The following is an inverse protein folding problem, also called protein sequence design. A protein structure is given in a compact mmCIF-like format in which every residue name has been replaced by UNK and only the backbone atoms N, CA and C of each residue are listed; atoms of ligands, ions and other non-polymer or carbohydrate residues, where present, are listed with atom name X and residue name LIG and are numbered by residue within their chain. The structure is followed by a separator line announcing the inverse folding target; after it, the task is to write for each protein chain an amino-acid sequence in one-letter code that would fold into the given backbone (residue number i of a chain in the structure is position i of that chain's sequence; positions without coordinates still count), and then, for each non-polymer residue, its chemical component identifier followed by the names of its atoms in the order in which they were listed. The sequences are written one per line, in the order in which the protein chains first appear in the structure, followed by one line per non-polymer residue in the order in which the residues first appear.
data_IF_234112618109
#
_entry.id   IF_234112618109
#
_cell.length_a   1.000
_cell.length_b   1.000
_cell.length_c   1.000
_cell.angle_alpha   90.00
_cell.angle_beta   90.00
_cell.angle_gamma   90.00
#
_symmetry.space_group_name_H-M   'P 1'
#
loop_
_entity.id
_entity.type
_entity.pdbx_description
1 polymer ?
#
# COMPACT_ATOMS: atom_id res chain seq x y z
N UNK A 1 34.34 -36.86 26.42
CA UNK A 1 34.75 -35.88 25.35
C UNK A 1 33.98 -35.00 24.91
N UNK A 2 34.15 -34.01 24.54
CA UNK A 2 33.27 -33.51 23.50
C UNK A 2 33.94 -33.51 22.63
N UNK A 3 32.97 -33.68 21.08
CA UNK A 3 33.76 -33.50 19.45
C UNK A 3 32.76 -32.38 19.20
N UNK A 4 33.62 -31.55 18.62
CA UNK A 4 32.86 -30.38 17.99
C UNK A 4 32.97 -30.23 16.48
N UNK A 5 32.37 -30.84 15.43
CA UNK A 5 32.70 -30.52 14.23
C UNK A 5 33.03 -29.24 13.50
N UNK A 6 33.84 -28.80 12.67
CA UNK A 6 34.38 -27.32 11.93
C UNK A 6 32.56 -27.35 11.24
N UNK A 7 32.48 -26.04 11.27
CA UNK A 7 31.88 -25.21 10.56
C UNK A 7 31.57 -26.03 9.38
N UNK A 8 30.36 -26.41 8.95
CA UNK A 8 29.92 -26.69 7.63
C UNK A 8 30.58 -28.38 7.02
N UNK A 9 31.16 -29.12 8.05
CA UNK A 9 31.33 -30.42 7.64
C UNK A 9 30.57 -31.38 7.51
N UNK A 10 30.04 -32.34 6.78
CA UNK A 10 29.24 -33.19 6.57
C UNK A 10 29.67 -34.66 6.10
N UNK A 11 29.63 -35.42 6.57
CA UNK A 11 29.96 -36.90 6.11
C UNK A 11 30.53 -37.36 7.20
N UNK A 12 31.37 -38.54 7.62
CA UNK A 12 31.67 -39.62 8.15
C UNK A 12 33.38 -39.18 9.01
N UNK A 13 33.02 -38.99 10.81
CA UNK A 13 34.27 -38.82 10.74
C UNK A 13 34.64 -39.68 12.35
N UNK A 14 35.58 -40.49 12.37
CA UNK A 14 36.09 -41.45 12.96
C UNK A 14 37.26 -40.84 14.11
N UNK A 15 36.99 -40.82 15.16
CA UNK A 15 37.71 -40.63 16.49
C UNK A 15 38.24 -41.81 17.33
N UNK A 16 39.53 -42.17 17.39
CA UNK A 16 40.05 -43.21 18.45
C UNK A 16 40.51 -42.60 18.90
N UNK A 17 40.11 -43.09 20.53
CA UNK A 17 40.94 -43.07 22.02
C UNK A 17 41.42 -44.15 22.56
N UNK A 18 42.30 -43.53 23.64
CA UNK A 18 42.53 -44.54 24.75
C UNK A 18 41.69 -43.78 26.21
N UNK A 19 41.52 -44.72 27.08
CA UNK A 19 41.92 -44.51 28.39
C UNK A 19 42.73 -44.84 29.12
N UNK A 20 43.40 -43.71 29.61
CA UNK A 20 44.62 -44.22 30.90
C UNK A 20 44.07 -44.08 32.65
N UNK A 21 45.00 -44.58 32.99
CA UNK A 21 45.20 -44.71 34.74
C UNK A 21 46.19 -44.88 35.17
N UNK A 22 46.22 -44.94 36.30
CA UNK A 22 47.39 -45.78 37.53
C UNK A 22 48.04 -46.95 37.22
N UNK A 23 47.10 -47.40 36.72
CA UNK A 23 47.20 -48.79 36.23
C UNK A 23 47.66 -49.62 34.75
N UNK A 24 47.18 -48.85 33.63
CA UNK A 24 47.63 -48.72 32.57
C UNK A 24 46.92 -48.05 31.66
N UNK A 25 46.76 -48.02 30.16
CA UNK A 25 46.65 -47.71 28.98
C UNK A 25 45.40 -48.61 28.41
N UNK A 26 44.27 -48.50 28.17
CA UNK A 26 43.28 -49.37 27.47
C UNK A 26 43.81 -49.11 25.89
N UNK A 27 43.24 -50.35 25.11
CA UNK A 27 43.28 -50.69 23.90
C UNK A 27 42.52 -49.96 23.11
N UNK A 28 43.21 -49.19 21.98
CA UNK A 28 42.16 -48.11 21.54
C UNK A 28 40.64 -48.41 20.95
N UNK A 29 39.93 -47.34 21.60
CA UNK A 29 38.42 -47.61 21.11
C UNK A 29 38.21 -46.70 20.06
N UNK A 30 37.28 -46.33 19.02
CA UNK A 30 36.65 -45.91 18.08
C UNK A 30 35.19 -44.96 18.28
N UNK A 31 34.91 -43.90 18.00
CA UNK A 31 33.96 -43.34 17.84
C UNK A 31 33.41 -42.96 16.33
N UNK A 32 32.36 -43.29 15.73
CA UNK A 32 32.01 -42.77 14.52
C UNK A 32 31.06 -41.74 14.67
N UNK A 33 31.20 -40.72 13.99
CA UNK A 33 30.36 -39.31 14.30
C UNK A 33 29.53 -39.38 12.54
N UNK A 34 28.47 -39.16 12.34
CA UNK A 34 28.08 -38.91 11.02
C UNK A 34 27.13 -37.46 11.29
N UNK A 35 27.95 -36.72 10.51
CA UNK A 35 27.31 -35.15 10.26
C UNK A 35 26.55 -34.92 8.90
N UNK A 36 25.01 -34.89 9.25
CA UNK A 36 24.62 -34.53 8.19
C UNK A 36 24.51 -33.31 7.32
N UNK A 37 24.13 -32.93 6.36
CA UNK A 37 24.00 -31.67 6.16
C UNK A 37 22.89 -31.06 6.10
N UNK A 38 23.03 -29.72 6.79
CA UNK A 38 21.96 -29.01 6.58
C UNK A 38 21.17 -28.85 5.04
N UNK A 39 19.87 -28.59 4.78
CA UNK A 39 19.31 -27.68 3.55
C UNK A 39 19.69 -26.79 2.93
N UNK A 40 19.62 -26.42 1.79
CA UNK A 40 19.72 -24.89 1.27
C UNK A 40 18.62 -24.24 1.88
N UNK A 41 18.98 -23.23 2.93
CA UNK A 41 17.42 -22.35 2.86
C UNK A 41 17.09 -22.07 1.96
N UNK A 42 18.11 -20.99 0.96
CA UNK A 42 17.45 -20.38 -0.12
C UNK A 42 16.73 -21.37 -1.71
N UNK A 43 16.46 -22.97 -0.78
CA UNK A 43 15.37 -23.42 -2.09
C UNK A 43 14.10 -23.31 -1.12
N UNK A 44 13.85 -23.48 0.39
CA UNK A 44 12.55 -23.04 1.16
C UNK A 44 11.63 -22.62 0.96
N UNK A 45 10.69 -22.42 0.15
CA UNK A 45 9.59 -21.46 -0.16
C UNK A 45 9.06 -20.68 0.81
N UNK A 46 9.02 -20.73 2.04
CA UNK A 46 8.87 -20.18 2.79
C UNK A 46 10.04 -18.83 3.18
N UNK A 47 10.89 -19.18 3.58
CA UNK A 47 12.09 -18.33 3.44
C UNK A 47 12.24 -17.28 2.06
N UNK A 48 12.02 -18.02 1.16
CA UNK A 48 12.36 -16.88 0.16
C UNK A 48 10.89 -16.24 -0.11
N UNK A 49 9.45 -16.90 0.25
CA UNK A 49 8.33 -16.13 0.40
C UNK A 49 8.64 -14.84 1.18
N UNK A 50 9.13 -15.14 2.55
CA UNK A 50 9.14 -14.13 3.46
C UNK A 50 10.16 -12.74 3.16
N UNK A 51 11.68 -13.09 2.20
CA UNK A 51 12.22 -12.32 1.72
C UNK A 51 11.58 -11.36 0.27
N UNK A 52 10.58 -12.06 -0.23
CA UNK A 52 10.22 -11.45 -1.48
C UNK A 52 9.17 -10.64 -0.68
N UNK A 53 8.35 -11.18 0.37
CA UNK A 53 7.46 -10.47 1.04
C UNK A 53 7.62 -8.89 1.88
N UNK A 54 8.76 -9.11 2.31
CA UNK A 54 9.83 -7.81 2.54
C UNK A 54 9.91 -6.51 1.37
N UNK A 55 10.78 -7.42 0.40
CA UNK A 55 10.80 -6.49 -0.94
C UNK A 55 9.53 -5.70 -1.11
N UNK A 56 8.31 -6.57 -1.34
CA UNK A 56 7.07 -6.16 -2.13
C UNK A 56 6.25 -5.31 -1.28
N UNK A 57 6.55 -5.47 -0.23
CA UNK A 57 5.92 -4.47 1.22
C UNK A 57 6.62 -3.19 0.74
N UNK A 58 7.82 -3.27 0.77
CA UNK A 58 8.47 -1.80 0.20
C UNK A 58 8.35 -1.13 -0.41
N UNK A 59 8.04 -2.00 -1.61
CA UNK A 59 8.20 -1.31 -2.90
C UNK A 59 6.23 -0.67 -2.98
N UNK A 60 5.88 -1.17 -2.95
CA UNK A 60 3.94 -1.34 -2.03
C UNK A 60 4.04 0.27 -1.21
N UNK A 61 4.80 0.18 -0.43
CA UNK A 61 4.71 1.34 0.42
C UNK A 61 4.99 2.58 -0.83
N UNK A 62 6.00 2.50 -0.93
CA UNK A 62 6.74 3.98 -1.35
C UNK A 62 5.12 3.90 -2.88
N UNK A 63 5.25 3.30 -3.42
CA UNK A 63 4.38 3.29 -4.43
C UNK A 63 3.03 3.97 -4.19
N UNK A 64 2.09 3.59 -3.25
CA UNK A 64 1.39 3.95 -2.69
C UNK A 64 1.33 5.57 -1.74
N UNK A 65 2.58 5.48 -1.60
CA UNK A 65 2.66 7.53 -1.18
C UNK A 65 2.71 8.22 -2.43
N UNK A 66 3.67 7.39 -3.06
CA UNK A 66 3.97 8.24 -4.59
C UNK A 66 2.56 8.25 -5.57
N UNK A 67 1.46 7.89 -5.10
CA UNK A 67 0.53 7.89 -5.67
C UNK A 67 -0.82 8.68 -5.10
N UNK A 68 -0.70 9.00 -3.95
CA UNK A 68 -1.23 9.66 -2.80
C UNK A 68 -0.49 11.26 -3.46
N UNK A 69 0.86 11.45 -3.40
CA UNK A 69 1.21 12.77 -3.89
C UNK A 69 1.14 13.02 -5.09
N UNK A 70 0.70 12.30 -6.04
CA UNK A 70 1.07 12.71 -7.47
C UNK A 70 -0.91 12.73 -7.72
N UNK A 71 -1.81 12.12 -7.31
CA UNK A 71 -2.68 12.81 -7.40
C UNK A 71 -3.43 14.38 -6.34
N UNK A 72 -2.45 14.22 -5.49
CA UNK A 72 -2.41 15.72 -5.47
C UNK A 72 -1.78 17.19 -6.55
N UNK A 73 -0.76 16.23 -7.26
CA UNK A 73 -0.13 17.20 -7.82
C UNK A 73 -1.54 17.50 -9.16
N UNK A 74 -1.76 16.47 -9.25
CA UNK A 74 -2.69 16.41 -10.27
C UNK A 74 -4.12 17.49 -10.34
N UNK A 75 -4.42 17.56 -9.09
CA UNK A 75 -5.33 18.94 -8.66
C UNK A 75 -4.79 19.90 -8.68
N UNK A 76 -3.29 20.34 -8.56
CA UNK A 76 -2.90 21.38 -8.48
C UNK A 76 -2.84 22.25 -9.99
N UNK A 77 -2.39 21.09 -10.98
CA UNK A 77 -2.58 21.92 -12.46
C UNK A 77 -3.56 21.67 -13.32
N UNK A 78 -5.00 20.45 -12.62
CA UNK A 78 -6.09 20.55 -13.67
C UNK A 78 -7.34 21.42 -13.64
N UNK A 79 -6.71 23.12 -12.83
CA UNK A 79 -7.65 24.07 -12.76
C UNK A 79 -8.39 23.54 -11.44
N UNK A 80 -7.86 22.73 -10.36
CA UNK A 80 -8.66 22.06 -9.09
C UNK A 80 -9.34 23.19 -8.88
N UNK A 81 -10.79 22.66 -9.53
CA UNK A 81 -11.61 24.06 -8.74
C UNK A 81 -12.03 23.76 -7.41
N UNK A 82 -11.67 24.89 -6.89
CA UNK A 82 -11.33 25.43 -5.91
C UNK A 82 -11.78 24.48 -4.85
N UNK A 83 -11.07 23.77 -3.88
CA UNK A 83 -10.86 23.11 -2.79
C UNK A 83 -10.55 24.26 -1.51
N UNK A 84 -10.74 25.09 -1.13
CA UNK A 84 -11.00 25.90 0.05
C UNK A 84 -11.33 25.01 0.42
N UNK A 85 -11.11 23.92 1.39
CA UNK A 85 -12.08 23.12 2.04
C UNK A 85 -10.85 21.80 2.18
N UNK A 86 -10.68 21.32 3.73
CA UNK A 86 -10.11 19.85 3.48
C UNK A 86 -10.58 18.85 3.09
N UNK A 87 -9.51 18.27 2.21
CA UNK A 87 -9.91 17.45 1.15
C UNK A 87 -9.36 16.03 2.81
N UNK A 88 -10.17 15.48 3.18
CA UNK A 88 -10.26 14.10 4.20
C UNK A 88 -10.95 13.23 2.93
N UNK A 89 -10.11 12.62 1.76
CA UNK A 89 -9.92 11.56 1.01
C UNK A 89 -9.98 10.48 1.79
N UNK A 90 -10.38 9.44 1.74
CA UNK A 90 -9.82 7.78 2.63
C UNK A 90 -10.15 7.25 1.22
N UNK A 91 -8.99 6.61 0.26
CA UNK A 91 -9.54 5.93 -0.83
C UNK A 91 -9.41 4.03 0.20
N UNK A 92 -10.44 3.86 -0.33
CA UNK A 92 -10.42 2.01 0.15
C UNK A 92 -9.93 1.32 -1.43
N UNK A 93 -8.71 0.75 -1.93
CA UNK A 93 -8.55 0.02 -2.88
C UNK A 93 -8.41 -1.70 -2.31
N UNK A 94 -9.30 -2.46 -2.89
CA UNK A 94 -9.11 -3.53 -2.78
C UNK A 94 -8.62 -4.36 -3.60
N UNK A 95 -7.65 -5.24 -3.74
CA UNK A 95 -7.53 -6.11 -4.96
C UNK A 95 -7.85 -7.32 -5.03
N UNK A 96 -8.87 -8.08 -5.48
CA UNK A 96 -9.08 -9.49 -5.78
C UNK A 96 -8.26 -10.04 -7.17
N UNK A 97 -7.38 -10.98 -6.68
CA UNK A 97 -6.83 -11.53 -7.83
C UNK A 97 -8.14 -12.41 -8.22
N UNK A 98 -8.83 -12.55 -9.68
CA UNK A 98 -9.08 -13.42 -10.64
C UNK A 98 -7.88 -14.81 -10.43
N UNK A 99 -7.81 -15.12 -9.32
CA UNK A 99 -7.17 -16.80 -10.00
C UNK A 99 -8.50 -17.95 -10.08
N UNK A 100 -8.38 -18.42 -10.97
CA UNK A 100 -9.36 -19.19 -11.18
C UNK A 100 -9.57 -20.40 -10.19
N UNK A 101 -11.06 -20.93 -9.85
CA UNK A 101 -11.17 -22.10 -8.82
C UNK A 101 -10.43 -22.93 -8.55
N UNK A 102 -9.53 -22.99 -7.65
CA UNK A 102 -9.17 -23.95 -6.76
C UNK A 102 -10.24 -25.23 -6.77
N UNK A 103 -9.86 -26.30 -7.54
CA UNK A 103 -10.70 -27.29 -7.87
C UNK A 103 -11.33 -28.07 -6.48
N UNK A 104 -10.11 -27.98 -5.60
CA UNK A 104 -10.02 -28.74 -3.85
C UNK A 104 -10.96 -27.85 -3.14
N UNK A 105 -11.16 -26.64 -3.04
CA UNK A 105 -11.78 -26.01 -1.59
C UNK A 105 -13.37 -25.21 -1.88
N UNK A 106 -13.68 -25.74 -3.03
CA UNK A 106 -15.10 -24.72 -2.99
C UNK A 106 -15.77 -23.95 -2.39
N UNK A 107 -14.75 -22.91 -1.81
CA UNK A 107 -14.86 -21.83 -1.12
C UNK A 107 -14.99 -20.45 -1.73
N UNK A 108 -16.48 -20.07 -1.44
CA UNK A 108 -16.85 -19.32 -2.53
C UNK A 108 -16.75 -17.72 -1.95
N UNK A 109 -16.53 -16.87 -2.28
CA UNK A 109 -16.68 -15.23 -2.07
C UNK A 109 -16.68 -14.77 -0.77
N UNK A 110 -17.60 -15.63 -0.04
CA UNK A 110 -18.36 -15.11 1.63
C UNK A 110 -17.21 -15.39 2.94
N UNK A 111 -16.31 -15.95 2.34
CA UNK A 111 -14.80 -15.97 3.31
C UNK A 111 -14.39 -14.60 3.04
N UNK A 112 -14.31 -13.94 2.53
CA UNK A 112 -13.79 -11.85 1.86
C UNK A 112 -14.44 -11.26 2.76
N UNK A 113 -15.52 -11.38 3.31
CA UNK A 113 -16.49 -11.01 3.67
C UNK A 113 -16.26 -11.14 5.42
N UNK A 114 -15.75 -12.05 6.12
CA UNK A 114 -15.54 -11.96 7.34
C UNK A 114 -13.78 -11.72 7.55
N UNK A 115 -13.15 -11.41 6.68
CA UNK A 115 -11.64 -10.55 6.98
C UNK A 115 -11.81 -9.25 6.43
N UNK A 116 -12.76 -8.40 5.92
CA UNK A 116 -13.26 -7.49 6.24
C UNK A 116 -14.02 -7.06 7.36
N UNK A 117 -14.91 -8.09 8.43
CA UNK A 117 -15.12 -7.55 9.27
C UNK A 117 -13.78 -7.15 10.72
N UNK A 118 -13.28 -8.19 10.80
CA UNK A 118 -12.00 -7.95 11.78
C UNK A 118 -11.34 -6.63 11.50
N UNK A 119 -10.70 -6.21 10.74
CA UNK A 119 -10.06 -5.27 10.55
C UNK A 119 -10.60 -3.86 10.49
N UNK A 120 -11.91 -3.80 10.10
CA UNK A 120 -12.70 -2.83 10.28
C UNK A 120 -12.81 -2.17 11.50
N UNK A 121 -13.19 -3.31 12.52
CA UNK A 121 -13.86 -3.23 14.09
C UNK A 121 -12.79 -2.93 14.49
N UNK A 122 -11.52 -3.31 14.75
CA UNK A 122 -10.06 -2.77 15.22
C UNK A 122 -9.85 -0.97 14.84
N UNK A 123 -9.96 -0.71 13.75
CA UNK A 123 -10.27 0.76 13.51
C UNK A 123 -11.16 1.83 14.05
N UNK A 124 -12.24 1.36 13.74
CA UNK A 124 -13.59 1.89 14.16
C UNK A 124 -13.99 1.33 15.61
N UNK A 125 -13.25 0.72 16.53
CA UNK A 125 -13.77 0.07 17.56
C UNK A 125 -13.56 1.28 18.54
N UNK A 126 -13.38 2.54 18.75
CA UNK A 126 -13.49 3.76 19.37
C UNK A 126 -14.28 4.64 19.09
N UNK A 127 -15.12 4.89 18.52
CA UNK A 127 -15.98 5.92 17.75
C UNK A 127 -17.75 5.37 18.49
N UNK A 128 -17.75 3.96 19.03
CA UNK A 128 -19.41 4.00 19.06
C UNK A 128 -19.76 3.75 20.76
N UNK A 129 -19.54 4.61 20.95
CA UNK A 129 -20.15 5.08 22.80
C UNK A 129 -20.22 6.44 22.41
N UNK A 130 -21.80 6.56 22.08
CA UNK A 130 -22.54 7.97 22.20
C UNK A 130 -24.52 7.47 21.17
N UNK A 131 -24.66 6.42 21.94
CA UNK A 131 -25.82 6.27 21.69
C UNK A 131 -25.96 6.39 23.29
N UNK A 132 -27.01 7.55 23.86
CA UNK A 132 -26.99 7.74 25.36
C UNK A 132 -28.91 6.94 25.23
N UNK A 133 -28.71 5.51 25.58
CA UNK A 133 -29.80 5.17 26.44
C UNK A 133 -30.37 5.03 28.26
N UNK A 134 -31.42 5.73 28.10
CA UNK A 134 -32.01 6.29 29.70
C UNK A 134 -32.73 5.24 29.63
N UNK A 135 -33.03 4.72 30.71
CA UNK A 135 -33.19 3.72 31.13
C UNK A 135 -34.08 4.31 32.10
N UNK A 136 -35.43 4.13 32.72
CA UNK A 136 -36.67 4.65 33.13
C UNK A 136 -36.57 3.82 34.89
N UNK A 137 -37.07 3.26 35.54
CA UNK A 137 -37.26 2.99 37.01
C UNK A 137 -37.51 1.90 36.99
N UNK A 138 -37.97 1.43 36.03
CA UNK A 138 -38.92 -0.29 36.12
C UNK A 138 -37.52 -0.88 34.76
N UNK A 139 -36.43 -0.43 34.36
CA UNK A 139 -35.82 -1.12 33.47
C UNK A 139 -36.35 -1.37 31.79
N UNK A 140 -37.05 -0.27 31.35
CA UNK A 140 -37.82 -0.15 30.22
C UNK A 140 -36.55 0.82 29.45
N UNK A 141 -36.02 0.83 27.96
CA UNK A 141 -35.34 1.37 27.21
C UNK A 141 -36.36 2.32 26.85
N UNK A 142 -36.20 4.24 26.57
CA UNK A 142 -36.74 4.95 26.50
C UNK A 142 -35.82 5.72 25.26
N UNK A 143 -36.47 6.38 24.04
CA UNK A 143 -35.58 7.00 23.05
C UNK A 143 -35.23 8.39 23.79
N UNK A 144 -34.32 9.12 23.71
CA UNK A 144 -34.37 10.19 23.69
C UNK A 144 -34.62 11.11 22.69
N UNK A 145 -36.09 11.70 22.90
CA UNK A 145 -36.84 12.61 22.20
C UNK A 145 -35.85 13.96 22.19
N UNK A 146 -35.59 14.12 20.83
CA UNK A 146 -34.78 15.69 20.21
C UNK A 146 -35.61 16.57 20.70
N UNK A 147 -34.95 17.85 21.07
CA UNK A 147 -35.28 18.81 21.25
C UNK A 147 -35.49 19.76 19.66
N UNK A 148 -36.99 19.66 19.28
CA UNK A 148 -37.99 20.53 18.51
C UNK A 148 -38.43 21.58 19.22
N UNK A 149 -38.15 22.67 18.27
CA UNK A 149 -39.17 23.51 18.44
C UNK A 149 -38.57 25.07 19.46
N UNK A 150 -38.78 26.08 18.20
CA UNK A 150 -39.77 27.54 18.58
C UNK A 150 -39.77 27.73 17.34
N UNK A 151 -41.20 27.63 17.23
CA UNK A 151 -41.97 28.31 16.18
C UNK A 151 -42.07 29.73 16.84
N UNK A 152 -42.12 31.26 16.19
CA UNK A 152 -42.54 32.27 15.98
C UNK A 152 -43.06 32.52 14.56
N UNK A 153 -44.35 32.55 14.80
CA UNK A 153 -45.25 33.42 13.80
C UNK A 153 -45.41 34.86 13.62
N UNK A 154 -44.81 35.49 12.89
CA UNK A 154 -46.03 36.54 12.82
C UNK A 154 -46.16 36.84 11.05
N UNK A 155 -47.55 37.00 10.93
CA UNK A 155 -48.22 37.59 9.96
C UNK A 155 -47.66 38.82 8.92
N UNK A 156 -48.27 39.34 8.04
CA UNK A 156 -48.73 40.02 7.03
C UNK A 156 -47.98 41.08 6.33
N UNK A 157 -48.65 41.10 4.84
CA UNK A 157 -48.50 42.06 4.08
C UNK A 157 -48.51 42.26 2.81
N UNK A 158 -49.46 41.97 2.21
CA UNK A 158 -50.29 42.49 0.74
C UNK A 158 -49.47 42.71 -0.30
N UNK A 159 -49.53 42.11 -1.12
CA UNK A 159 -50.17 42.68 -2.67
C UNK A 159 -49.09 43.73 -3.43
N UNK A 160 -49.06 43.72 -4.66
CA UNK A 160 -49.41 43.58 -5.87
C UNK A 160 -49.15 43.12 -7.36
N UNK A 161 -49.74 42.78 -7.76
CA UNK A 161 -50.04 42.40 -9.24
C UNK A 161 -49.11 43.35 -10.45
N UNK A 162 -48.77 42.41 -10.93
CA UNK A 162 -47.92 42.81 -12.32
C UNK A 162 -47.08 42.22 -13.34
N UNK A 163 -47.87 41.80 -14.59
CA UNK A 163 -48.17 41.04 -15.49
C UNK A 163 -46.94 39.92 -16.07
N UNK A 164 -47.31 39.55 -17.04
CA UNK A 164 -46.07 38.42 -17.36
C UNK A 164 -46.17 38.59 -18.72
N UNK A 165 -43.94 38.84 -18.86
CA UNK A 165 -43.13 39.13 -19.84
C UNK A 165 -42.51 37.68 -20.31
N UNK A 166 -43.17 37.00 -21.06
CA UNK A 166 -42.20 35.89 -21.61
C UNK A 166 -40.54 35.99 -21.76
N UNK A 167 -40.14 35.17 -21.22
CA UNK A 167 -38.39 35.61 -21.01
C UNK A 167 -38.24 33.97 -21.35
N UNK A 168 -37.80 33.26 -22.68
CA UNK A 168 -37.35 32.72 -23.01
C UNK A 168 -35.97 32.63 -22.78
N UNK A 169 -35.44 32.16 -21.11
CA UNK A 169 -34.11 31.20 -21.33
C UNK A 169 -33.60 29.91 -22.13
N UNK A 170 -33.16 29.65 -22.66
CA UNK A 170 -32.35 29.29 -23.36
C UNK A 170 -31.29 28.97 -22.37
N UNK A 171 -31.50 28.19 -21.26
CA UNK A 171 -30.47 27.88 -20.31
C UNK A 171 -28.98 26.96 -20.84
N UNK A 172 -27.71 28.48 -20.95
CA UNK A 172 -26.76 27.76 -21.13
C UNK A 172 -26.46 26.73 -19.73
N UNK A 173 -25.77 26.12 -19.45
CA UNK A 173 -25.26 25.52 -18.74
C UNK A 173 -24.02 26.43 -18.66
N UNK A 174 -24.22 27.49 -17.29
CA UNK A 174 -23.17 28.19 -17.02
C UNK A 174 -21.86 26.63 -16.46
N UNK A 175 -20.80 26.66 -17.07
CA UNK A 175 -19.59 25.93 -16.83
C UNK A 175 -19.18 26.50 -15.46
N UNK A 176 -19.52 26.16 -14.55
CA UNK A 176 -18.70 25.90 -13.28
C UNK A 176 -17.21 26.22 -13.57
N UNK A 177 -16.77 27.52 -13.85
CA UNK A 177 -15.42 27.83 -13.67
C UNK A 177 -15.00 27.56 -12.44
N UNK A 178 -13.82 27.13 -11.85
CA UNK A 178 -13.54 26.71 -10.89
C UNK A 178 -12.44 27.89 -10.66
N UNK A 179 -12.78 28.06 -8.98
CA UNK A 179 -12.36 29.46 -8.22
C UNK A 179 -10.89 28.83 -8.44
N UNK A 180 -9.96 29.26 -9.08
CA UNK A 180 -8.50 28.98 -9.33
C UNK A 180 -8.09 29.73 -7.42
N UNK A 181 -7.21 28.76 -7.07
CA UNK A 181 -5.97 29.45 -5.89
C UNK A 181 -5.80 30.80 -5.84
N UNK A 182 -5.65 31.47 -5.56
CA UNK A 182 -4.71 32.64 -5.48
C UNK A 182 -3.35 32.45 -4.89
N UNK A 183 -2.68 33.26 -5.41
CA UNK A 183 -1.01 33.36 -5.07
C UNK A 183 -1.06 33.63 -3.55
N UNK A 184 -0.71 33.12 -3.08
CA UNK A 184 0.18 32.72 -1.46
C UNK A 184 -1.23 32.01 -0.71
N UNK A 185 -2.31 31.62 -1.30
CA UNK A 185 -3.17 30.48 -0.11
C UNK A 185 -2.52 29.18 0.17
N UNK A 186 -3.19 28.82 1.16
CA UNK A 186 -2.01 27.46 1.64
C UNK A 186 -3.67 26.37 1.67
N UNK A 187 -2.96 25.14 1.05
CA UNK A 187 -4.33 24.11 1.10
C UNK A 187 -4.06 23.11 2.48
N UNK A 188 -4.43 22.21 3.09
CA UNK A 188 -4.30 21.00 3.84
C UNK A 188 -4.98 19.44 3.31
N UNK A 189 -4.06 18.80 2.97
CA UNK A 189 -5.17 17.77 2.66
C UNK A 189 -4.76 16.67 3.47
N UNK A 190 -5.44 14.91 2.85
CA UNK A 190 -5.06 13.94 3.87
C UNK A 190 -5.88 13.17 2.72
N UNK A 191 -5.01 11.63 2.29
CA UNK A 191 -5.47 11.04 1.28
C UNK A 191 -5.15 9.59 2.02
N UNK A 192 -5.94 8.67 1.84
CA UNK A 192 -5.61 6.81 2.57
C UNK A 192 -5.71 5.50 1.55
N UNK A 193 -5.25 5.07 1.83
CA UNK A 193 -5.40 3.90 0.60
C UNK A 193 -5.75 2.67 1.71
N UNK A 194 -6.35 1.58 1.27
CA UNK A 194 -6.51 0.33 1.71
C UNK A 194 -6.60 -0.79 0.36
N UNK A 195 -5.31 -1.15 0.74
CA UNK A 195 -5.15 -2.60 -0.77
C UNK A 195 -5.05 -3.84 -0.10
N UNK A 196 -6.11 -4.64 -0.53
CA UNK A 196 -5.77 -6.55 -0.89
C UNK A 196 -5.60 -7.33 -2.17
N UNK A 197 -4.27 -7.93 -1.66
CA UNK A 197 -3.79 -8.84 -2.84
C UNK A 197 -3.18 -9.85 -2.97
N UNK A 198 -3.10 -10.98 -3.95
CA UNK A 198 -2.32 -12.55 -3.61
C UNK A 198 -1.73 -12.34 -4.98
N UNK A 199 -0.09 -12.87 -4.68
CA UNK A 199 0.81 -13.39 -5.71
C UNK A 199 1.06 -14.41 -5.48
N UNK A 200 0.68 -15.37 -6.85
CA UNK A 200 0.70 -16.32 -7.14
C UNK A 200 1.96 -17.13 -6.39
N UNK A 201 2.01 -18.64 -6.66
CA UNK A 201 2.99 -19.34 -6.16
C UNK A 201 4.35 -19.44 -7.13
N UNK A 202 5.16 -19.40 -7.50
CA UNK A 202 6.31 -20.07 -8.49
C UNK A 202 7.04 -20.89 -7.61
N UNK A 203 7.95 -21.71 -8.92
CA UNK A 203 8.58 -22.90 -8.33
C UNK A 203 9.61 -22.77 -6.96
N UNK A 204 9.83 -21.21 -6.93
CA UNK A 204 10.75 -21.08 -6.00
C UNK A 204 10.37 -20.30 -4.75
N UNK A 205 8.96 -20.24 -4.63
CA UNK A 205 8.20 -18.91 -3.88
C UNK A 205 6.79 -19.12 -3.34
N UNK A 206 6.45 -19.53 -1.73
CA UNK A 206 4.77 -19.59 -2.01
C UNK A 206 4.06 -18.53 -2.53
N UNK A 207 2.68 -19.01 -2.28
CA UNK A 207 1.86 -17.74 -2.75
C UNK A 207 1.62 -16.36 -1.44
N UNK A 208 1.65 -15.52 -1.67
CA UNK A 208 1.50 -14.40 -0.93
C UNK A 208 0.34 -13.69 -1.00
N UNK A 209 -0.48 -13.57 0.03
CA UNK A 209 -1.68 -12.78 0.29
C UNK A 209 -1.20 -11.69 1.22
N UNK A 210 -2.11 -10.48 0.68
CA UNK A 210 -1.39 -9.36 1.61
C UNK A 210 -1.95 -8.43 1.59
N UNK A 211 -2.52 -7.70 2.74
CA UNK A 211 -3.41 -6.59 2.79
C UNK A 211 -2.45 -5.50 3.59
N UNK A 212 -2.58 -3.98 2.68
CA UNK A 212 -1.86 -2.99 3.20
C UNK A 212 -3.35 -2.14 3.65
N UNK A 213 -2.73 -0.93 4.33
CA UNK A 213 -3.53 0.44 4.54
C UNK A 213 -2.22 1.08 4.84
N UNK A 214 -2.76 2.85 4.51
CA UNK A 214 -2.02 4.15 4.44
C UNK A 214 -2.04 5.25 4.62
N UNK A 215 -1.83 6.18 5.24
CA UNK A 215 -2.09 7.78 5.19
C UNK A 215 -1.49 8.05 4.90
N UNK A 216 -1.36 9.58 4.42
CA UNK A 216 -0.45 10.55 3.58
C UNK A 216 -1.46 11.79 4.44
N UNK A 217 -0.70 13.03 4.18
CA UNK A 217 -1.35 13.71 4.48
C UNK A 217 -0.07 15.01 4.28
N UNK A 218 -0.47 16.39 4.13
CA UNK A 218 0.51 17.38 3.67
C UNK A 218 -0.31 18.95 3.41
N UNK A 219 0.66 19.66 3.67
CA UNK A 219 0.21 21.46 3.54
C UNK A 219 1.20 21.48 2.27
N UNK A 220 0.19 22.44 1.29
CA UNK A 220 1.02 23.18 -0.23
C UNK A 220 0.59 24.44 0.23
N UNK A 221 1.64 25.29 -0.88
CA UNK A 221 1.13 26.87 -0.73
C UNK A 221 1.23 26.92 -2.31
N UNK A 222 0.34 27.85 -2.79
CA UNK A 222 0.37 28.65 -4.53
C UNK A 222 1.35 29.43 -4.35
N UNK A 223 2.85 29.45 -4.99
CA UNK A 223 3.93 30.71 -5.07
C UNK A 223 3.40 31.35 -5.74
N UNK A 224 3.58 31.19 -7.32
CA UNK A 224 2.70 31.43 -8.40
C UNK A 224 1.87 31.19 -9.21
N UNK A 225 1.10 31.84 -10.25
CA UNK A 225 0.18 30.87 -10.94
C UNK A 225 0.70 30.20 -11.81
N UNK A 226 1.62 29.87 -11.60
CA UNK A 226 1.88 28.26 -12.27
C UNK A 226 3.09 27.35 -11.37
N UNK A 227 2.96 28.00 -10.39
CA UNK A 227 3.84 26.78 -9.28
C UNK A 227 3.12 26.80 -7.91
N UNK A 228 3.12 25.89 -7.30
CA UNK A 228 2.70 25.10 -6.28
C UNK A 228 3.54 24.18 -5.69
N UNK A 229 4.05 24.24 -4.07
CA UNK A 229 4.84 23.38 -3.42
C UNK A 229 4.50 22.82 -1.95
N UNK A 230 4.54 21.72 -1.67
CA UNK A 230 4.29 21.58 -0.20
C UNK A 230 5.19 20.18 0.30
N UNK A 231 4.90 20.35 1.54
CA UNK A 231 5.62 19.21 2.14
C UNK A 231 4.40 18.16 2.77
N UNK A 232 4.77 16.92 3.18
CA UNK A 232 3.83 16.06 3.66
C UNK A 232 4.82 14.61 3.94
N UNK A 233 3.70 13.98 4.81
CA UNK A 233 4.45 12.49 5.38
C UNK A 233 3.28 11.55 4.77
N UNK A 234 3.34 10.64 5.59
CA UNK A 234 2.52 9.65 4.99
C UNK A 234 3.34 8.05 6.43
N UNK A 235 2.12 7.41 6.63
CA UNK A 235 2.39 6.34 7.69
C UNK A 235 1.52 5.31 6.60
N UNK A 236 1.97 3.73 7.17
CA UNK A 236 1.59 2.68 6.65
C UNK A 236 2.36 1.51 7.03
N UNK A 237 1.21 0.32 7.20
CA UNK A 237 1.20 -0.91 7.15
C UNK A 237 0.39 -2.05 6.20
N UNK A 238 1.58 -2.88 6.54
CA UNK A 238 0.88 -3.93 5.31
C UNK A 238 1.27 -5.52 6.58
N UNK A 239 0.16 -6.26 6.14
CA UNK A 239 0.11 -7.66 6.67
C UNK A 239 0.51 -8.59 5.14
N UNK A 240 1.40 -9.64 5.18
CA UNK A 240 1.93 -10.58 4.08
C UNK A 240 1.75 -12.07 4.89
N UNK A 241 0.71 -13.01 4.26
CA UNK A 241 0.89 -14.18 4.39
C UNK A 241 1.64 -14.63 3.75
N UNK A 242 2.28 -15.82 3.63
CA UNK A 242 3.52 -16.76 2.92
C UNK A 242 2.49 -18.34 3.04
N UNK A 243 2.34 -18.70 1.95
CA UNK A 243 2.10 -20.05 1.75
C UNK A 243 0.64 -20.15 1.88
N UNK A 244 0.33 -21.38 2.89
CA UNK A 244 -0.76 -21.71 4.12
C UNK A 244 -0.50 -21.78 5.22
N UNK A 245 -0.34 -20.58 5.06
CA UNK A 245 0.19 -19.76 7.09
C UNK A 245 1.45 -20.55 7.19
N UNK A 246 2.23 -20.96 6.55
CA UNK A 246 3.89 -21.15 6.74
C UNK A 246 4.54 -19.88 6.78
N UNK A 247 4.33 -18.60 6.98
CA UNK A 247 4.86 -17.55 6.98
C UNK A 247 4.18 -16.26 7.24
N UNK A 248 4.41 -15.27 7.92
CA UNK A 248 4.01 -13.85 8.34
C UNK A 248 5.37 -13.20 7.89
N UNK A 249 5.08 -11.90 7.41
CA UNK A 249 5.20 -10.57 7.80
C UNK A 249 4.32 -9.17 7.83
N UNK A 250 4.69 -8.81 8.73
CA UNK A 250 4.07 -7.34 9.38
C UNK A 250 4.95 -6.44 9.19
N UNK A 251 4.45 -5.38 8.21
CA UNK A 251 5.28 -4.29 8.57
C UNK A 251 4.64 -3.05 8.83
N UNK A 252 5.16 -1.85 9.16
CA UNK A 252 4.84 -0.02 9.84
C UNK A 252 6.16 0.34 8.88
N UNK A 253 5.74 1.40 8.31
CA UNK A 253 6.55 2.01 7.74
C UNK A 253 5.81 3.58 7.72
N UNK A 254 6.97 4.50 8.12
CA UNK A 254 6.47 5.66 7.87
C UNK A 254 7.72 6.56 6.78
N UNK A 255 6.97 7.90 6.68
CA UNK A 255 8.13 8.82 5.39
C UNK A 255 7.83 10.32 5.35
N UNK A 256 8.53 10.68 5.17
CA UNK A 256 8.10 12.47 4.76
C UNK A 256 9.03 12.49 3.72
N UNK A 257 7.72 13.46 2.62
CA UNK A 257 8.16 14.13 1.42
C UNK A 257 8.10 15.38 1.13
N UNK A 258 8.77 16.04 0.03
CA UNK A 258 8.21 17.39 -0.52
C UNK A 258 7.95 17.33 -1.90
N UNK A 259 7.13 17.89 -2.41
CA UNK A 259 6.41 18.01 -3.73
C UNK A 259 5.88 18.68 -4.53
N UNK A 260 5.39 19.09 -5.54
CA UNK A 260 5.20 20.40 -5.96
C UNK A 260 5.36 20.06 -7.47
N UNK A 261 4.04 21.19 -8.58
CA UNK A 261 3.39 21.22 -9.95
C UNK A 261 3.54 22.59 -9.87
N UNK A 262 4.06 23.04 -11.71
CA UNK A 262 4.96 23.53 -12.09
C UNK A 262 3.49 23.43 -13.81
N UNK A 263 2.72 24.49 -13.95
CA UNK A 263 2.60 24.49 -15.44
C UNK A 263 3.23 25.77 -15.70
N UNK A 264 4.40 25.44 -16.78
CA UNK A 264 4.66 26.21 -17.45
C UNK A 264 4.42 26.96 -18.54
N UNK A 265 3.48 26.70 -19.18
CA UNK A 265 2.28 26.94 -20.03
C UNK A 265 1.07 26.40 -20.00
N UNK A 266 0.09 26.90 -21.11
CA UNK A 266 -1.47 26.48 -21.14
C UNK A 266 -1.19 24.92 -21.36
N UNK A 267 -2.36 24.56 -20.62
CA UNK A 267 -1.72 22.78 -20.49
C UNK A 267 -0.66 21.46 -20.44
N UNK A 268 0.16 22.46 -20.30
CA UNK A 268 1.26 21.54 -20.19
C UNK A 268 1.82 21.81 -18.13
N UNK A 269 2.10 20.92 -18.01
CA UNK A 269 2.62 20.65 -16.60
C UNK A 269 3.79 19.81 -16.07
N UNK A 270 4.33 19.82 -15.06
CA UNK A 270 5.33 19.34 -14.38
C UNK A 270 5.28 19.03 -12.75
N UNK A 271 5.27 17.98 -12.62
CA UNK A 271 4.93 17.28 -11.18
C UNK A 271 6.38 16.80 -10.59
N UNK A 272 6.45 17.11 -9.31
CA UNK A 272 7.75 16.18 -8.96
C UNK A 272 7.39 15.75 -7.09
N UNK A 273 7.64 14.76 -7.33
CA UNK A 273 8.08 13.99 -5.52
C UNK A 273 9.54 13.84 -5.14
N UNK A 274 9.62 13.88 -4.21
CA UNK A 274 10.91 13.52 -3.68
C UNK A 274 10.37 13.19 -1.89
N UNK A 275 11.34 11.61 -1.53
CA UNK A 275 10.58 11.75 0.27
C UNK A 275 11.78 10.53 0.07
N UNK A 276 11.26 10.54 1.99
CA UNK A 276 12.69 9.33 2.55
C UNK A 276 12.13 8.89 3.96
N UNK A 277 11.95 7.63 3.90
CA UNK A 277 11.43 7.06 5.31
C UNK A 277 12.22 5.79 5.81
N UNK A 278 11.48 5.53 6.61
CA UNK A 278 11.77 4.18 7.79
C UNK A 278 10.85 2.83 7.41
N UNK A 279 11.53 1.74 7.76
CA UNK A 279 10.62 0.71 6.95
C UNK A 279 10.87 -0.02 8.66
N UNK A 280 9.89 -1.05 9.01
CA UNK A 280 10.34 -1.89 10.00
C UNK A 280 9.06 -3.26 9.94
N UNK A 281 9.74 -4.48 9.85
CA UNK A 281 9.19 -5.30 9.81
C UNK A 281 9.76 -6.52 10.93
N UNK A 282 8.18 -7.14 10.93
CA UNK A 282 8.34 -8.28 12.10
C UNK A 282 8.15 -9.69 10.88
N UNK A 283 8.86 -10.61 11.02
CA UNK A 283 8.50 -12.12 10.55
C UNK A 283 8.17 -13.16 11.04
N UNK A 284 7.60 -14.03 11.09
CA UNK A 284 6.97 -15.28 11.81
C UNK A 284 7.63 -16.40 10.81
N UNK A 285 7.96 -17.76 10.99
CA UNK A 285 8.43 -18.86 10.02
C UNK A 285 8.20 -19.59 10.51
N UNK A 286 6.99 -20.57 10.58
CA UNK A 286 7.09 -22.34 11.24
C UNK A 286 8.47 -22.73 10.06
N UNK A 287 8.84 -23.71 11.04
CA UNK A 287 10.17 -24.04 10.30
C UNK A 287 10.14 -25.46 9.29
N UNK A 288 10.24 -25.47 7.93
CA UNK A 288 9.68 -27.12 7.01
C UNK A 288 10.11 -28.05 7.68
N UNK A 289 9.30 -28.97 8.06
CA UNK A 289 9.71 -30.32 8.32
C UNK A 289 9.34 -30.46 10.23
N UNK A 290 9.20 -29.33 10.74
CA UNK A 290 9.45 -29.36 12.67
C UNK A 290 8.32 -28.54 12.51
N UNK A 291 7.90 -28.76 13.98
CA UNK A 291 7.32 -27.86 14.88
C UNK A 291 7.85 -26.67 15.24
N UNK A 292 9.19 -25.91 15.53
CA UNK A 292 9.83 -25.11 15.66
C UNK A 292 9.03 -23.59 14.75
N UNK A 293 9.54 -22.91 15.36
CA UNK A 293 9.09 -21.30 15.37
C UNK A 293 10.04 -20.27 15.21
N UNK A 294 10.13 -19.74 13.78
CA UNK A 294 11.84 -18.64 13.87
C UNK A 294 10.67 -17.50 14.02
N UNK A 295 10.96 -16.59 14.26
CA UNK A 295 10.95 -14.99 14.60
C UNK A 295 12.06 -13.93 14.19
N UNK A 296 11.41 -12.77 13.64
CA UNK A 296 12.54 -11.78 13.49
C UNK A 296 12.59 -10.11 13.00
N UNK A 297 13.40 -9.43 13.64
CA UNK A 297 12.86 -7.73 13.45
C UNK A 297 13.35 -7.79 12.34
N UNK A 298 13.27 -6.74 11.36
CA UNK A 298 14.40 -5.88 10.46
C UNK A 298 13.74 -4.28 10.58
N UNK A 299 14.62 -3.88 10.31
CA UNK A 299 14.72 -2.44 9.84
C UNK A 299 15.19 -2.41 8.48
N UNK A 300 14.97 -0.86 8.39
CA UNK A 300 15.52 -0.17 6.89
C UNK A 300 15.10 1.28 6.86
N UNK A 301 15.70 1.61 5.48
CA UNK A 301 15.28 2.89 5.22
C UNK A 301 15.43 3.15 3.76
N UNK A 302 14.27 4.28 2.96
CA UNK A 302 14.08 4.12 1.90
C UNK A 302 14.22 5.80 1.34
N UNK A 303 15.19 6.20 0.18
CA UNK A 303 14.46 7.42 -0.72
C UNK A 303 13.51 7.04 -1.77
N UNK A 304 12.68 7.67 -2.37
CA UNK A 304 11.79 7.44 -3.38
C UNK A 304 11.87 8.87 -4.05
N UNK A 305 11.35 8.87 -5.17
CA UNK A 305 11.04 10.23 -6.22
C UNK A 305 10.37 10.08 -7.46
N UNK A 306 9.60 10.92 -7.70
CA UNK A 306 8.66 10.69 -9.07
C UNK A 306 9.08 12.26 -9.76
N UNK A 307 8.99 12.13 -11.03
CA UNK A 307 8.92 13.34 -12.08
C UNK A 307 7.79 12.71 -13.33
N UNK A 308 6.69 13.64 -13.31
CA UNK A 308 5.86 13.46 -13.81
C UNK A 308 5.79 14.26 -14.81
N UNK A 309 5.91 14.42 -16.27
CA UNK A 309 5.19 15.68 -17.26
C UNK A 309 4.20 15.31 -17.93
N UNK A 310 3.34 15.91 -18.46
CA UNK A 310 2.59 15.94 -20.09
C UNK A 310 1.57 17.05 -20.15
N UNK A 311 0.85 16.49 -20.72
CA UNK A 311 -0.43 17.94 -21.70
C UNK A 311 -1.70 17.68 -21.09
N UNK A 312 -2.69 18.43 -20.29
CA UNK A 312 -3.62 18.65 -19.87
C UNK A 312 -4.49 19.44 -21.20
N UNK A 313 -5.41 18.60 -21.59
CA UNK A 313 -6.48 19.41 -22.62
C UNK A 313 -8.10 19.23 -22.16
N UNK A 314 -8.81 20.79 -21.98
CA UNK A 314 -10.19 20.51 -21.04
C UNK A 314 -11.03 21.60 -22.29
N UNK A 315 -11.97 20.45 -23.18
CA UNK A 315 -12.98 21.42 -24.04
C UNK A 315 -14.54 20.71 -23.43
N UNK A 316 -14.98 22.29 -23.56
CA UNK A 316 -16.19 22.19 -22.61
C UNK A 316 -16.00 21.40 -21.13
N UNK A 317 -17.14 19.72 -21.72
CA UNK A 317 -17.04 19.11 -20.86
C UNK A 317 -16.43 18.15 -20.22
N UNK A 318 -15.30 18.06 -21.65
CA UNK A 318 -14.38 16.70 -21.49
C UNK A 318 -13.13 17.50 -20.91
N UNK A 319 -12.48 16.50 -20.88
CA UNK A 319 -11.20 17.03 -20.03
C UNK A 319 -10.16 15.14 -20.87
N UNK A 320 -8.76 15.79 -20.86
CA UNK A 320 -8.45 14.19 -21.53
C UNK A 320 -6.43 14.98 -21.01
N UNK A 321 -5.98 14.03 -20.87
CA UNK A 321 -4.23 13.91 -20.39
C UNK A 321 -3.53 13.14 -20.69
N UNK A 322 -2.41 13.00 -21.64
CA UNK A 322 -1.38 12.84 -22.03
C UNK A 322 -0.06 12.87 -20.69
N UNK A 323 0.37 12.01 -19.98
CA UNK A 323 1.80 12.46 -19.64
C UNK A 323 2.65 11.28 -19.46
N UNK A 324 4.12 11.11 -19.07
CA UNK A 324 5.44 10.75 -18.97
C UNK A 324 5.28 10.30 -17.58
N UNK A 325 5.96 9.51 -16.66
CA UNK A 325 6.33 9.19 -15.33
C UNK A 325 7.40 8.69 -15.52
N UNK A 326 8.37 8.92 -14.04
CA UNK A 326 9.32 8.33 -13.77
C UNK A 326 9.39 7.92 -12.53
N UNK A 327 9.46 7.02 -11.89
CA UNK A 327 9.73 6.66 -10.22
C UNK A 327 10.94 6.40 -10.05
N UNK A 328 11.46 6.82 -8.90
CA UNK A 328 12.99 5.87 -8.38
C UNK A 328 12.35 5.72 -7.15
N UNK A 329 13.04 3.94 -6.21
CA UNK A 329 12.75 3.46 -5.35
C UNK A 329 14.53 3.16 -5.13
N UNK A 330 15.39 3.56 -3.56
CA UNK A 330 16.18 2.86 -3.19
C UNK A 330 16.09 2.56 -1.61
N UNK A 331 15.76 1.48 -1.66
CA UNK A 331 15.66 1.26 0.18
C UNK A 331 17.10 -0.15 0.50
N UNK A 332 17.56 0.15 1.66
CA UNK A 332 18.62 -0.55 2.36
C UNK A 332 17.65 -1.15 3.53
N UNK A 333 17.89 -2.13 3.34
CA UNK A 333 17.07 -3.06 4.32
C UNK A 333 18.36 -3.51 5.75
N UNK A 334 18.08 -3.78 6.99
CA UNK A 334 19.32 -4.05 7.69
C UNK A 334 19.82 -5.54 7.95
N UNK A 335 20.52 -5.99 8.12
CA UNK A 335 20.75 -7.11 8.26
C UNK A 335 19.89 -7.61 9.83
N UNK A 336 19.29 -8.96 9.74
CA UNK A 336 19.02 -9.90 11.10
C UNK A 336 18.81 -10.95 10.82
N UNK A 337 18.45 -11.52 12.36
CA UNK A 337 19.05 -13.14 12.76
C UNK A 337 17.56 -13.29 13.95
N UNK A 338 17.19 -14.59 13.33
CA UNK A 338 16.12 -15.16 13.48
C UNK A 338 16.22 -15.98 15.31
N UNK A 339 15.49 -15.82 15.82
CA UNK A 339 15.55 -16.40 17.04
C UNK A 339 13.98 -17.59 17.47
N UNK A 340 14.22 -18.55 18.26
CA UNK A 340 13.06 -19.34 18.89
C UNK A 340 13.04 -20.22 18.10
N UNK A 341 14.07 -20.66 17.18
CA UNK A 341 13.92 -21.72 16.43
C UNK A 341 15.11 -22.95 16.87
N UNK A 342 15.82 -22.35 17.74
CA UNK A 342 17.01 -23.05 17.65
C UNK A 342 17.90 -23.21 16.58
N UNK A 343 19.05 -24.52 16.25
CA UNK A 343 19.76 -24.38 15.39
C UNK A 343 19.16 -24.19 13.52
N UNK A 344 17.57 -23.85 13.81
CA UNK A 344 16.77 -24.04 11.99
C UNK A 344 16.88 -22.05 12.24
N UNK A 345 17.45 -21.35 13.09
CA UNK A 345 16.94 -20.03 12.82
C UNK A 345 18.29 -20.01 12.14
N UNK A 346 17.66 -18.39 11.41
CA UNK A 346 18.52 -17.90 9.78
C UNK A 346 19.24 -16.79 10.64
N UNK A 347 20.44 -16.34 9.82
CA UNK A 347 20.49 -15.05 9.72
C UNK A 347 20.98 -14.21 8.35
N UNK A 348 20.09 -13.01 8.05
CA UNK A 348 19.68 -12.75 6.85
C UNK A 348 20.83 -11.39 6.59
N UNK A 349 21.52 -11.53 5.62
CA UNK A 349 22.74 -9.90 5.40
C UNK A 349 21.17 -8.81 4.84
N UNK A 350 22.32 -8.00 5.30
CA UNK A 350 21.49 -5.97 4.80
C UNK A 350 21.32 -6.72 3.29
N UNK A 351 20.25 -6.05 2.64
CA UNK A 351 19.78 -6.16 1.16
C UNK A 351 19.72 -4.31 1.01
N UNK A 352 19.64 -4.29 -0.34
CA UNK A 352 19.33 -3.40 -1.40
C UNK A 352 18.52 -3.78 -2.45
N UNK A 353 17.72 -2.68 -2.28
CA UNK A 353 16.31 -2.89 -3.09
C UNK A 353 16.63 -1.18 -4.12
N UNK A 354 16.20 -1.51 -5.65
CA UNK A 354 16.38 -0.32 -6.34
C UNK A 354 15.24 -0.93 -7.05
N UNK A 355 14.65 0.16 -7.66
CA UNK A 355 13.14 -0.09 -8.30
C UNK A 355 13.39 1.77 -9.14
N UNK A 356 13.53 1.51 -10.46
CA UNK A 356 13.55 2.52 -11.82
C UNK A 356 12.48 2.14 -12.72
N UNK A 357 11.21 2.89 -12.80
CA UNK A 357 10.31 2.82 -14.02
C UNK A 357 9.82 4.11 -14.54
N UNK A 358 9.85 3.81 -15.52
CA UNK A 358 8.75 4.50 -16.77
C UNK A 358 7.15 4.41 -16.66
N UNK A 359 6.18 5.35 -16.81
CA UNK A 359 5.05 5.44 -16.76
C UNK A 359 4.59 6.11 -17.91
N UNK A 360 3.65 5.27 -19.08
CA UNK A 360 2.96 5.98 -19.95
C UNK A 360 1.37 6.29 -19.86
N UNK A 361 0.83 7.45 -19.71
CA UNK A 361 -0.34 7.35 -18.74
C UNK A 361 -1.06 8.30 -19.76
N UNK A 362 -2.65 7.75 -20.35
CA UNK A 362 -3.75 8.34 -20.80
C UNK A 362 -4.88 8.49 -19.07
N UNK A 363 -5.68 9.82 -19.22
CA UNK A 363 -6.52 9.93 -18.60
C UNK A 363 -7.74 11.05 -18.93
N UNK A 364 -8.73 10.49 -18.88
CA UNK A 364 -10.22 11.20 -19.44
C UNK A 364 -10.77 11.59 -18.35
N UNK A 365 -11.63 12.46 -18.48
CA UNK A 365 -13.17 12.52 -17.70
C UNK A 365 -14.16 13.67 -18.84
N UNK A 366 -15.63 13.18 -18.22
CA UNK A 366 -16.79 13.50 -18.99
C UNK A 366 -17.41 14.64 -17.77
N UNK A 367 -17.90 15.31 -17.90
CA UNK A 367 -18.89 15.99 -17.01
C UNK A 367 -20.15 15.90 -17.83
N UNK A 368 -21.13 15.16 -17.09
CA UNK A 368 -22.29 14.78 -17.90
C UNK A 368 -23.83 14.63 -16.44
N UNK A 369 -24.29 16.08 -16.24
CA UNK A 369 -24.96 16.44 -15.39
C UNK A 369 -24.10 16.50 -13.67
N UNK A 370 -24.68 15.18 -12.96
CA UNK A 370 -23.71 15.33 -11.78
C UNK A 370 -22.84 14.00 -11.64
N UNK A 371 -22.98 13.48 -12.62
CA UNK A 371 -21.70 12.36 -13.10
C UNK A 371 -20.57 12.96 -13.43
N UNK A 372 -19.48 12.33 -13.10
CA UNK A 372 -18.04 12.56 -13.85
C UNK A 372 -17.04 11.39 -14.31
N UNK A 373 -17.67 10.57 -14.96
CA UNK A 373 -17.31 9.43 -15.35
C UNK A 373 -15.96 9.72 -16.02
N UNK A 374 -14.75 8.94 -15.83
CA UNK A 374 -13.64 8.61 -15.65
C UNK A 374 -13.27 7.87 -16.16
N UNK A 375 -11.83 7.88 -17.11
CA UNK A 375 -11.07 6.41 -17.27
C UNK A 375 -9.59 6.70 -17.57
N UNK A 376 -9.12 5.70 -16.82
CA UNK A 376 -7.43 5.94 -16.86
C UNK A 376 -6.63 4.67 -17.70
N UNK A 377 -5.92 4.58 -17.98
CA UNK A 377 -5.14 3.58 -18.87
C UNK A 377 -3.24 3.88 -18.49
N UNK A 378 -2.75 3.11 -17.96
CA UNK A 378 -0.99 3.52 -17.84
C UNK A 378 -0.59 2.41 -18.21
N UNK A 379 0.74 2.09 -18.91
CA UNK A 379 1.89 1.21 -19.10
C UNK A 379 2.82 1.44 -18.42
N UNK A 380 3.30 0.60 -17.91
CA UNK A 380 4.68 1.03 -16.63
C UNK A 380 5.33 -0.01 -17.16
N UNK A 381 7.20 0.58 -16.76
CA UNK A 381 7.94 -0.61 -17.46
C UNK A 381 9.09 -0.56 -16.34
N UNK A 382 9.52 -1.55 -15.78
CA UNK A 382 10.86 -1.64 -14.81
C UNK A 382 11.67 -1.85 -15.41
N UNK A 383 13.11 -1.19 -15.02
CA UNK A 383 14.63 -1.48 -15.57
C UNK A 383 15.32 -2.11 -14.53
N UNK A 384 14.45 -2.08 -13.64
CA UNK A 384 15.69 -3.21 -12.36
C UNK A 384 15.19 -4.37 -11.72
N UNK A 385 15.86 -5.02 -11.03
CA UNK A 385 15.28 -5.94 -10.31
C UNK A 385 15.86 -5.84 -8.74
N UNK A 386 14.92 -6.96 -8.07
CA UNK A 386 14.65 -6.30 -6.84
C UNK A 386 16.07 -7.18 -5.94
N UNK A 387 17.17 -6.78 -6.19
CA UNK A 387 18.29 -7.23 -5.23
C UNK A 387 18.83 -9.12 -5.15
N UNK A 388 19.64 -8.92 -4.27
CA UNK A 388 19.91 -10.68 -4.10
C UNK A 388 19.71 -10.47 -2.42
N UNK A 389 19.10 -11.64 -1.34
CA UNK A 389 19.14 -11.72 -0.44
C UNK A 389 20.29 -12.79 0.03
N UNK A 390 21.73 -12.43 0.77
CA UNK A 390 22.31 -13.27 1.07
C UNK A 390 21.65 -14.17 2.96
N UNK A 391 22.08 -14.85 3.14
CA UNK A 391 21.44 -15.46 4.14
C UNK A 391 22.47 -16.96 4.76
N UNK A 392 22.16 -17.29 5.64
CA UNK A 392 22.75 -18.77 6.41
C UNK A 392 22.08 -18.67 7.78
N UNK A 393 22.71 -20.18 8.40
CA UNK A 393 22.17 -20.59 9.30
C UNK A 393 22.71 -20.05 10.50
N UNK A 394 22.35 -19.18 11.66
CA UNK A 394 22.68 -18.35 12.13
C UNK A 394 23.80 -18.91 12.99
N UNK A 395 24.06 -20.43 13.72
CA UNK A 395 25.04 -20.62 14.18
C UNK A 395 26.35 -20.97 13.25
N UNK A 396 26.29 -21.16 12.37
CA UNK A 396 27.36 -21.42 11.21
C UNK A 396 28.30 -20.26 10.79
N UNK A 397 27.60 -18.99 11.08
CA UNK A 397 28.65 -17.98 10.44
C UNK A 397 28.51 -17.80 8.91
N UNK A 398 28.80 -16.44 8.40
CA UNK A 398 29.12 -16.56 7.19
C UNK A 398 27.78 -15.72 6.27
N UNK A 399 27.23 -16.23 5.32
CA UNK A 399 26.56 -15.89 4.31
C UNK A 399 26.67 -16.48 2.90
N UNK A 400 26.16 -18.05 2.80
CA UNK A 400 27.20 -18.76 1.74
C UNK A 400 25.42 -19.52 0.90
N UNK A 401 24.66 -18.78 1.28
CA UNK A 401 23.22 -19.16 0.57
C UNK A 401 22.78 -17.51 -0.09
N UNK A 402 22.25 -17.77 -1.24
CA UNK A 402 21.80 -16.25 -1.92
C UNK A 402 20.23 -16.98 -2.28
N UNK A 403 19.04 -15.86 -1.95
CA UNK A 403 17.53 -15.66 -2.72
C UNK A 403 17.82 -14.75 -4.10
N UNK A 404 17.69 -15.54 -4.94
CA UNK A 404 17.47 -14.58 -6.12
C UNK A 404 16.12 -14.59 -6.28
N UNK A 405 15.59 -13.37 -6.31
CA UNK A 405 14.24 -13.14 -6.56
C UNK A 405 13.37 -13.04 -7.96
N UNK A 406 12.82 -13.66 -8.24
CA UNK A 406 11.67 -13.72 -9.20
C UNK A 406 11.50 -11.96 -10.32
N UNK A 407 12.82 -11.48 -9.44
CA UNK A 407 12.91 -10.11 -10.31
C UNK A 407 11.46 -9.49 -10.37
N UNK A 408 11.53 -7.73 -10.39
CA UNK A 408 9.91 -7.32 -10.40
C UNK A 408 9.24 -7.32 -11.67
N UNK A 409 8.12 -7.25 -11.73
CA UNK A 409 7.18 -7.82 -13.10
C UNK A 409 7.80 -6.50 -13.77
N UNK A 410 8.55 -6.80 -15.08
CA UNK A 410 9.10 -5.74 -16.34
C UNK A 410 7.94 -4.75 -16.50
N UNK A 411 6.64 -5.45 -17.12
CA UNK A 411 5.81 -4.87 -17.82
C UNK A 411 4.24 -5.06 -17.20
N UNK A 412 3.50 -3.65 -16.54
CA UNK A 412 2.25 -3.90 -15.62
C UNK A 412 1.51 -3.20 -17.18
N UNK A 413 0.09 -3.47 -16.75
CA UNK A 413 -0.91 -2.69 -17.58
C UNK A 413 -1.84 -2.27 -17.07
N UNK A 414 -2.27 -1.28 -16.82
CA UNK A 414 -3.49 -0.62 -15.69
C UNK A 414 -4.28 -0.07 -16.56
N UNK A 415 -5.73 -0.46 -16.28
CA UNK A 415 -6.59 0.16 -16.48
C UNK A 415 -7.78 0.60 -15.32
N UNK A 416 -8.28 2.08 -15.33
CA UNK A 416 -9.19 2.29 -14.07
C UNK A 416 -10.47 2.50 -14.47
N UNK A 417 -11.59 2.73 -14.72
CA UNK A 417 -12.52 3.06 -14.80
C UNK A 417 -13.37 3.48 -13.42
N UNK A 418 -13.76 4.51 -13.60
CA UNK A 418 -14.03 5.39 -12.36
C UNK A 418 -15.71 6.27 -12.26
N UNK A 419 -16.37 7.19 -11.66
CA UNK A 419 -16.82 8.27 -11.77
C UNK A 419 -17.41 9.12 -10.66
N UNK A 420 -17.35 10.16 -10.84
CA UNK A 420 -18.04 10.38 -9.48
C UNK A 420 -19.21 10.73 -9.50
N UNK A 421 -20.05 11.36 -8.18
CA UNK A 421 -21.18 11.94 -8.38
C UNK A 421 -21.11 13.08 -7.76
N UNK A 422 -21.76 14.38 -7.85
CA UNK A 422 -21.87 15.57 -7.75
C UNK A 422 -23.53 15.98 -6.42
N UNK A 423 -23.04 16.07 -5.62
CA UNK A 423 -24.40 16.68 -4.92
C UNK A 423 -24.62 17.99 -4.88
N UNK A 424 -25.58 18.60 -4.70
CA UNK A 424 -26.26 20.26 -4.38
C UNK A 424 -25.28 20.88 -3.61
N UNK A 425 -25.12 20.19 -2.55
CA UNK A 425 -24.45 20.73 -1.28
C UNK A 425 -23.33 20.32 -1.11
N UNK A 426 -22.25 20.23 -2.45
CA UNK A 426 -20.62 20.25 -2.87
C UNK A 426 -19.83 18.83 -2.11
N UNK A 427 -20.91 17.88 -1.84
CA UNK A 427 -20.36 16.30 -1.68
C UNK A 427 -20.19 15.81 -3.21
N UNK A 428 -19.02 15.24 -2.95
CA UNK A 428 -18.63 14.12 -4.27
C UNK A 428 -18.44 13.19 -3.57
N UNK A 429 -19.02 11.18 -4.20
CA UNK A 429 -18.82 10.83 -4.00
C UNK A 429 -18.26 9.70 -5.49
N UNK A 430 -17.11 9.34 -5.18
CA UNK A 430 -16.83 8.66 -6.58
C UNK A 430 -16.23 7.29 -6.18
N UNK A 431 -16.45 6.18 -7.49
CA UNK A 431 -16.05 4.65 -7.14
C UNK A 431 -15.23 4.69 -8.65
N UNK A 432 -14.01 3.67 -8.05
CA UNK A 432 -13.13 3.33 -9.16
C UNK A 432 -12.74 1.95 -9.10
N UNK A 433 -13.14 1.19 -10.39
CA UNK A 433 -12.60 -0.06 -10.68
C UNK A 433 -11.21 -0.02 -11.89
N UNK A 434 -10.36 -0.66 -10.76
CA UNK A 434 -9.28 -1.03 -11.61
C UNK A 434 -8.82 -2.23 -12.05
N UNK A 435 -8.36 -2.60 -12.91
CA UNK A 435 -7.60 -3.66 -13.10
C UNK A 435 -6.07 -3.31 -13.65
N UNK A 436 -5.31 -4.37 -13.09
CA UNK A 436 -3.38 -4.59 -13.60
C UNK A 436 -3.09 -5.42 -14.16
N UNK A 437 -2.66 -6.40 -15.56
CA UNK A 437 -1.95 -7.05 -15.74
C UNK A 437 -0.51 -6.79 -15.79
N UNK A 438 0.17 -7.77 -15.04
CA UNK A 438 1.34 -8.00 -15.33
C UNK A 438 1.86 -9.88 -15.74
N UNK A 439 3.34 -9.59 -16.07
CA UNK A 439 3.93 -11.22 -16.28
C UNK A 439 3.54 -11.84 -14.40
N UNK A 440 2.81 -12.93 -15.01
CA UNK A 440 2.77 -13.67 -13.41
C UNK A 440 1.32 -13.02 -12.66
N UNK A 441 1.12 -11.46 -12.49
CA UNK A 441 0.42 -11.07 -11.88
C UNK A 441 -1.33 -10.42 -11.86
N UNK A 442 -2.04 -10.69 -11.73
CA UNK A 442 -3.36 -10.29 -11.68
C UNK A 442 -3.92 -9.48 -10.95
N UNK A 443 -4.30 -7.73 -10.69
CA UNK A 443 -4.86 -7.58 -9.36
C UNK A 443 -5.75 -6.60 -9.99
N UNK A 444 -7.18 -7.10 -9.21
CA UNK A 444 -8.43 -5.72 -9.51
C UNK A 444 -8.53 -5.40 -7.98
N UNK A 445 -8.83 -3.43 -8.68
CA UNK A 445 -8.74 -2.91 -7.74
C UNK A 445 -9.83 -2.39 -7.95
N UNK A 446 -10.50 -1.62 -6.20
CA UNK A 446 -11.94 -1.09 -5.95
C UNK A 446 -11.21 0.16 -5.14
N UNK A 447 -12.25 1.35 -5.31
CA UNK A 447 -11.58 2.37 -4.56
C UNK A 447 -12.61 3.52 -4.06
N UNK A 448 -13.37 3.73 -3.30
CA UNK A 448 -14.25 4.95 -3.01
C UNK A 448 -13.47 5.48 -2.59
N UNK A 449 -14.04 7.04 -2.96
CA UNK A 449 -13.53 8.60 -2.48
C UNK A 449 -15.06 9.32 -2.10
N UNK A 450 -14.77 9.62 -0.84
CA UNK A 450 -15.74 10.80 -0.56
C UNK A 450 -15.24 12.25 -0.16
N UNK A 451 -15.58 13.49 -0.94
CA UNK A 451 -15.08 14.44 -0.66
C UNK A 451 -16.03 15.55 -0.78
N UNK A 452 -16.08 16.92 -0.07
CA UNK A 452 -16.64 17.82 0.67
C UNK A 452 -15.82 19.25 -0.21
N UNK A 453 -16.63 19.72 -1.01
CA UNK A 453 -16.58 21.05 -1.56
C UNK A 453 -16.91 22.24 -1.02
N UNK A 454 -16.38 23.13 0.19
CA UNK A 454 -17.02 24.21 1.06
C UNK A 454 -16.58 25.80 0.10
#
# INVERSE_FOLDING_TARGET
MRITPRGRFSGSATVRYTLTNAYGTSAPAAVSVSVVQRADPSQDATVTGISAAQAEATRRFAQAQLDNFQRRNEQLHNGGAGSVGRPMGVNISGGNSYGGRDPNTGMAATDLAMLKSDHATAVMGRERAAGMMTYDRDGRAMPVAGLAGARSDRAMGQTMAGDPATRTETGEAEAVEGVGRSVGSTAIWSGGAIALGTQDATRGRGKLTVSTGGLSSGVDVKLSEALTVGIGGGYGGERAKVGKDQGRVDSNSWMGAVYGSVAPADGLFLDGVAGAGRLSFDTIRNVTGGDAVARGHRGGSMLFGSLTGGFDRTSGTHALSAYGRIDYLSADLDRYTETGAGNANLVFDGRRLTSLSSVLGLRGSLVTGRFVPRVRAEWRHEFKNGGIQALDYADLGGFNYAIRGDGWTRDNYAIELGTDYVFDNGWRIGFDLGGALGQGSRYATEKITIRKQF
#
